data_IF_966308859174
#
_entry.id   IF_966308859174
#
_cell.length_a   1.000
_cell.length_b   1.000
_cell.length_c   1.000
_cell.angle_alpha   90.00
_cell.angle_beta   90.00
_cell.angle_gamma   90.00
#
_symmetry.space_group_name_H-M   'P 1'
#
loop_
_entity.id
_entity.type
_entity.pdbx_description
1 polymer ?
#
# COMPACT_ATOMS: atom_id res chain seq x y z
N UNK A 1 -27.75 -1.38 -55.68
CA UNK A 1 -26.98 -0.30 -56.48
C UNK A 1 -26.44 0.16 -57.26
N UNK A 2 -26.52 1.96 -57.33
CA UNK A 2 -27.00 2.71 -58.79
C UNK A 2 -25.51 2.31 -59.40
N UNK A 3 -25.10 2.00 -60.63
CA UNK A 3 -24.17 2.06 -61.23
C UNK A 3 -23.19 3.35 -61.12
N UNK A 4 -23.11 4.44 -60.08
CA UNK A 4 -22.61 5.44 -60.34
C UNK A 4 -22.23 5.21 -58.81
N UNK A 5 -21.97 4.49 -58.03
CA UNK A 5 -21.76 4.40 -56.60
C UNK A 5 -20.40 3.45 -56.05
N UNK A 6 -19.45 4.30 -55.66
CA UNK A 6 -18.03 3.99 -55.35
C UNK A 6 -17.70 2.74 -54.71
N UNK A 7 -19.06 2.45 -54.13
CA UNK A 7 -18.87 1.15 -53.56
C UNK A 7 -19.04 0.23 -54.15
N UNK A 8 -19.72 0.54 -55.56
CA UNK A 8 -20.18 -1.13 -56.11
C UNK A 8 -19.32 -2.21 -56.68
N UNK A 9 -17.60 -1.32 -57.00
CA UNK A 9 -17.46 -2.22 -56.76
C UNK A 9 -16.50 -3.01 -55.69
N UNK A 10 -16.76 -2.67 -54.85
CA UNK A 10 -16.50 -3.42 -53.74
C UNK A 10 -17.65 -4.50 -53.50
N UNK A 11 -18.68 -4.32 -53.48
CA UNK A 11 -19.81 -5.08 -53.26
C UNK A 11 -19.88 -6.33 -54.25
N UNK A 12 -19.74 -5.79 -55.68
CA UNK A 12 -19.57 -7.21 -56.87
C UNK A 12 -18.33 -7.74 -56.73
N UNK A 13 -17.24 -7.25 -56.12
CA UNK A 13 -16.01 -8.28 -55.18
C UNK A 13 -16.52 -9.18 -54.54
N UNK A 14 -16.89 -8.62 -53.39
CA UNK A 14 -17.74 -9.34 -51.68
C UNK A 14 -18.85 -10.27 -53.01
N UNK A 15 -19.79 -10.23 -53.48
CA UNK A 15 -20.66 -10.89 -54.44
C UNK A 15 -20.10 -12.04 -55.55
N UNK A 16 -19.15 -11.95 -56.11
CA UNK A 16 -18.52 -12.72 -56.94
C UNK A 16 -17.45 -13.53 -56.50
N UNK A 17 -16.57 -12.87 -55.88
CA UNK A 17 -15.08 -13.41 -55.24
C UNK A 17 -15.31 -13.54 -53.65
N UNK A 18 -16.06 -13.66 -52.50
CA UNK A 18 -16.00 -13.72 -51.54
C UNK A 18 -16.08 -15.38 -50.90
N UNK A 19 -16.31 -15.41 -49.65
CA UNK A 19 -16.34 -17.11 -49.24
C UNK A 19 -17.66 -17.22 -49.34
N UNK A 20 -17.90 -18.65 -49.41
CA UNK A 20 -19.59 -19.04 -49.58
C UNK A 20 -20.39 -18.28 -48.29
N UNK A 21 -19.71 -18.68 -47.37
CA UNK A 21 -20.67 -17.94 -46.08
C UNK A 21 -21.41 -16.46 -46.21
N UNK A 22 -20.60 -15.78 -46.85
CA UNK A 22 -20.54 -14.35 -46.99
C UNK A 22 -21.78 -14.12 -48.20
N UNK A 23 -21.71 -14.99 -49.38
CA UNK A 23 -22.57 -15.43 -50.30
C UNK A 23 -24.08 -15.79 -49.94
N UNK A 24 -24.05 -16.65 -49.00
CA UNK A 24 -25.41 -17.07 -48.54
C UNK A 24 -25.73 -16.43 -47.64
N UNK A 25 -25.32 -15.40 -46.58
CA UNK A 25 -25.74 -14.56 -45.86
C UNK A 25 -26.61 -12.83 -46.89
N UNK A 26 -25.60 -12.85 -47.96
CA UNK A 26 -25.84 -11.81 -48.46
C UNK A 26 -27.53 -11.43 -49.50
N UNK A 27 -28.01 -13.25 -49.58
CA UNK A 27 -28.96 -13.61 -50.02
C UNK A 27 -29.91 -13.44 -49.06
N UNK A 28 -30.16 -13.13 -48.19
CA UNK A 28 -31.16 -13.46 -47.20
C UNK A 28 -31.38 -11.74 -46.95
N UNK A 29 -30.54 -10.55 -47.00
CA UNK A 29 -30.79 -9.46 -46.77
C UNK A 29 -31.22 -8.32 -48.26
N UNK A 30 -32.67 -9.00 -48.58
CA UNK A 30 -33.06 -8.01 -49.98
C UNK A 30 -33.96 -7.21 -49.03
N UNK A 31 -34.18 -6.03 -48.90
CA UNK A 31 -34.90 -5.37 -48.38
C UNK A 31 -35.85 -4.62 -49.33
N UNK A 32 -37.00 -4.17 -49.15
CA UNK A 32 -38.13 -3.81 -50.03
C UNK A 32 -38.21 -2.37 -49.60
N UNK A 33 -37.92 -1.73 -51.03
CA UNK A 33 -37.99 0.00 -50.63
C UNK A 33 -39.16 0.47 -50.31
N UNK A 34 -39.80 1.48 -49.79
CA UNK A 34 -40.88 2.16 -49.36
C UNK A 34 -41.41 3.01 -50.55
N UNK A 35 -43.01 2.59 -50.33
CA UNK A 35 -43.46 3.75 -51.76
C UNK A 35 -42.87 5.11 -51.67
N UNK A 36 -43.31 5.48 -53.52
CA UNK A 36 -42.75 7.10 -53.51
C UNK A 36 -44.10 8.29 -52.65
N UNK A 37 -44.80 7.59 -52.20
CA UNK A 37 -45.87 8.10 -51.36
C UNK A 37 -45.38 8.70 -50.46
N UNK A 38 -44.55 7.94 -49.80
CA UNK A 38 -43.58 8.41 -48.02
C UNK A 38 -41.97 9.14 -48.46
N UNK A 39 -41.57 8.22 -49.55
CA UNK A 39 -40.25 8.78 -49.69
C UNK A 39 -39.98 9.07 -51.39
N UNK A 40 -39.93 10.62 -51.31
CA UNK A 40 -40.07 10.84 -52.85
C UNK A 40 -38.35 10.91 -53.73
N UNK A 41 -37.70 10.00 -53.19
CA UNK A 41 -36.66 9.78 -53.53
C UNK A 41 -36.17 8.30 -54.21
N UNK A 42 -35.25 8.10 -55.14
CA UNK A 42 -34.56 6.36 -55.80
C UNK A 42 -35.15 5.16 -54.69
N UNK A 43 -35.51 4.49 -55.10
CA UNK A 43 -35.75 2.61 -54.35
C UNK A 43 -34.65 2.55 -53.51
N UNK A 44 -33.33 3.27 -53.86
CA UNK A 44 -32.18 2.90 -53.62
C UNK A 44 -31.79 3.51 -52.36
N UNK A 45 -32.44 4.79 -52.00
CA UNK A 45 -32.34 5.52 -50.80
C UNK A 45 -33.81 6.01 -50.09
N UNK A 46 -34.27 4.99 -50.40
CA UNK A 46 -35.84 4.71 -49.81
C UNK A 46 -35.91 3.49 -48.90
N UNK A 47 -34.82 2.80 -48.49
CA UNK A 47 -34.51 1.52 -47.58
C UNK A 47 -34.84 2.00 -46.02
N UNK A 48 -36.36 0.73 -45.57
CA UNK A 48 -36.34 1.11 -44.04
C UNK A 48 -34.99 0.54 -43.13
N UNK A 49 -34.54 0.90 -42.12
CA UNK A 49 -33.95 0.27 -41.14
C UNK A 49 -34.46 -0.90 -41.09
N UNK A 50 -33.81 -2.11 -40.56
CA UNK A 50 -34.59 -3.40 -40.51
C UNK A 50 -35.05 -3.55 -38.88
N UNK A 51 -36.28 -3.84 -38.66
CA UNK A 51 -36.74 -3.63 -36.89
C UNK A 51 -37.31 -2.57 -36.72
N UNK A 52 -37.54 -1.28 -37.49
CA UNK A 52 -37.90 -0.66 -37.05
C UNK A 52 -39.58 -0.27 -37.58
N UNK A 53 -41.40 0.01 -37.19
CA UNK A 53 -41.61 0.64 -38.04
C UNK A 53 -42.23 1.81 -37.38
N UNK A 54 -43.10 2.23 -38.50
CA UNK A 54 -43.20 3.78 -37.86
C UNK A 54 -44.91 4.01 -37.60
N UNK A 55 -44.24 4.31 -35.96
CA UNK A 55 -46.09 4.43 -35.45
C UNK A 55 -46.44 6.17 -35.21
N UNK A 56 -47.20 6.66 -35.58
CA UNK A 56 -48.14 7.54 -35.71
C UNK A 56 -48.50 8.11 -33.79
N UNK A 57 -47.44 8.93 -33.42
CA UNK A 57 -48.20 9.71 -31.76
C UNK A 57 -48.62 10.69 -32.49
N UNK A 58 -50.20 11.25 -31.53
CA UNK A 58 -51.43 11.89 -31.16
C UNK A 58 -50.16 13.46 -31.88
N UNK A 59 -51.11 14.18 -32.96
CA UNK A 59 -50.33 15.33 -33.25
C UNK A 59 -50.25 15.78 -34.28
N UNK A 60 -49.53 14.14 -35.21
CA UNK A 60 -49.68 14.25 -36.45
C UNK A 60 -47.54 14.15 -36.63
N UNK A 61 -46.94 13.68 -36.04
CA UNK A 61 -45.45 12.91 -35.52
C UNK A 61 -45.31 11.74 -35.41
N UNK A 62 -44.75 11.16 -36.57
CA UNK A 62 -44.12 10.24 -35.93
C UNK A 62 -42.96 9.93 -35.40
N UNK A 63 -43.23 8.25 -34.69
CA UNK A 63 -41.88 8.00 -34.42
C UNK A 63 -41.37 6.80 -34.15
N UNK A 64 -40.30 6.44 -34.33
CA UNK A 64 -40.19 4.73 -34.42
C UNK A 64 -40.02 3.74 -33.51
N UNK A 65 -41.14 3.04 -34.25
CA UNK A 65 -41.38 2.11 -33.26
C UNK A 65 -40.63 0.45 -33.67
N UNK A 66 -40.44 0.22 -32.50
CA UNK A 66 -39.37 -1.31 -33.07
C UNK A 66 -40.38 -2.13 -32.83
N UNK A 67 -40.41 -2.75 -33.97
CA UNK A 67 -40.78 -4.92 -34.84
C UNK A 67 -40.86 -5.51 -33.44
N UNK A 68 -41.70 -6.11 -33.44
CA UNK A 68 -41.89 -6.97 -32.52
C UNK A 68 -40.63 -8.53 -32.82
N UNK A 69 -40.23 -8.47 -34.20
CA UNK A 69 -39.31 -9.40 -33.97
C UNK A 69 -38.26 -9.40 -33.43
N UNK A 70 -37.61 -7.83 -33.41
CA UNK A 70 -36.44 -7.26 -33.48
C UNK A 70 -36.38 -6.96 -32.14
N UNK A 71 -37.52 -6.89 -30.99
CA UNK A 71 -37.85 -6.88 -29.72
C UNK A 71 -37.28 -8.28 -29.11
N UNK A 72 -37.67 -8.96 -30.00
CA UNK A 72 -37.08 -10.56 -29.22
C UNK A 72 -35.88 -10.82 -29.72
N UNK A 73 -35.37 -10.36 -30.65
CA UNK A 73 -34.11 -10.65 -31.52
C UNK A 73 -32.75 -9.93 -30.80
N UNK A 74 -33.63 -8.67 -30.03
CA UNK A 74 -32.64 -7.89 -29.20
C UNK A 74 -33.03 -8.50 -27.11
N UNK A 75 -34.33 -9.02 -27.12
CA UNK A 75 -34.27 -9.39 -25.89
C UNK A 75 -33.64 -10.29 -25.56
N UNK A 76 -32.77 -11.02 -26.34
CA UNK A 76 -31.54 -12.44 -26.01
C UNK A 76 -30.37 -11.75 -26.31
N UNK A 77 -30.38 -10.90 -26.74
CA UNK A 77 -29.00 -10.22 -27.10
C UNK A 77 -28.86 -8.74 -25.92
N UNK A 78 -29.71 -7.93 -25.48
CA UNK A 78 -29.67 -7.18 -24.39
C UNK A 78 -30.23 -8.27 -23.42
N UNK A 79 -30.15 -9.38 -23.17
CA UNK A 79 -30.47 -9.95 -21.86
C UNK A 79 -28.79 -10.40 -21.79
N UNK A 80 -28.25 -10.46 -22.39
CA UNK A 80 -26.53 -11.15 -22.91
C UNK A 80 -25.65 -9.96 -22.55
N UNK A 81 -26.17 -8.70 -23.03
CA UNK A 81 -25.53 -7.58 -22.65
C UNK A 81 -25.61 -6.70 -21.60
N UNK A 82 -27.27 -6.58 -20.78
CA UNK A 82 -27.52 -6.45 -19.84
C UNK A 82 -26.64 -7.27 -18.17
N UNK A 83 -27.07 -8.00 -18.66
CA UNK A 83 -25.91 -9.03 -17.66
C UNK A 83 -24.57 -8.48 -17.10
N UNK A 84 -23.84 -8.44 -18.48
CA UNK A 84 -22.60 -7.50 -18.52
C UNK A 84 -22.12 -5.88 -18.38
N UNK A 85 -23.80 -5.17 -18.33
CA UNK A 85 -23.35 -3.74 -18.15
C UNK A 85 -24.24 -3.23 -16.59
N UNK A 86 -24.00 -3.81 -15.65
CA UNK A 86 -24.21 -2.68 -14.14
C UNK A 86 -25.52 -2.03 -13.89
N UNK A 87 -26.58 -2.06 -14.86
CA UNK A 87 -27.73 -0.78 -14.49
C UNK A 87 -29.04 -1.71 -13.67
N UNK A 88 -29.06 -3.03 -13.88
CA UNK A 88 -29.83 -3.59 -12.90
C UNK A 88 -29.05 -3.77 -11.76
N UNK A 89 -27.96 -3.69 -11.25
CA UNK A 89 -27.52 -3.62 -10.08
C UNK A 89 -27.47 -2.28 -9.53
N UNK A 90 -27.72 -0.93 -10.70
CA UNK A 90 -27.99 0.07 -9.91
C UNK A 90 -29.24 0.43 -8.87
N UNK A 91 -30.70 -0.15 -10.15
CA UNK A 91 -31.84 0.16 -9.49
C UNK A 91 -32.60 -0.54 -8.36
N UNK A 92 -32.20 -1.61 -8.56
CA UNK A 92 -32.84 -2.72 -7.47
C UNK A 92 -32.21 -2.43 -6.19
N UNK A 93 -30.88 -2.14 -6.28
CA UNK A 93 -29.56 -1.97 -5.46
C UNK A 93 -29.59 -0.51 -4.81
N UNK A 94 -30.47 0.47 -5.64
CA UNK A 94 -30.36 1.66 -5.07
C UNK A 94 -31.41 1.98 -3.64
N UNK A 95 -32.46 1.49 -3.73
CA UNK A 95 -33.61 1.60 -2.74
C UNK A 95 -33.63 0.95 -1.26
N UNK A 96 -33.05 -0.51 -1.65
CA UNK A 96 -33.09 -1.31 -0.65
C UNK A 96 -31.47 -1.06 0.12
N UNK A 97 -30.72 -0.48 -1.21
CA UNK A 97 -29.09 -0.18 0.06
C UNK A 97 -29.55 1.09 0.81
N UNK A 98 -30.12 2.20 -0.10
CA UNK A 98 -29.94 3.65 0.44
C UNK A 98 -31.22 3.61 1.89
N UNK A 99 -32.05 2.62 1.65
CA UNK A 99 -32.81 2.67 3.03
C UNK A 99 -31.97 2.05 3.79
N UNK A 100 -31.43 0.49 3.84
CA UNK A 100 -30.61 -0.25 4.93
C UNK A 100 -29.30 1.21 5.43
N UNK A 101 -28.31 1.95 4.56
CA UNK A 101 -27.93 2.82 4.22
C UNK A 101 -28.18 3.86 5.34
N UNK A 102 -29.26 4.00 4.96
CA UNK A 102 -30.62 5.25 5.86
C UNK A 102 -30.47 4.98 7.63
N UNK A 103 -30.72 3.99 7.68
CA UNK A 103 -30.98 2.85 8.92
C UNK A 103 -30.01 2.73 9.94
N UNK A 104 -28.50 2.35 8.66
CA UNK A 104 -27.50 2.43 9.85
C UNK A 104 -26.84 3.46 10.40
N UNK A 105 -27.02 4.45 9.38
CA UNK A 105 -26.86 6.55 9.45
C UNK A 105 -27.75 5.82 10.99
N UNK A 106 -28.76 6.42 10.96
CA UNK A 106 -29.73 6.42 11.96
C UNK A 106 -29.12 5.90 13.46
N UNK A 107 -29.44 4.89 13.34
CA UNK A 107 -28.33 3.92 14.55
C UNK A 107 -26.74 4.38 14.85
N UNK A 108 -26.12 4.95 13.74
CA UNK A 108 -24.85 5.22 14.39
C UNK A 108 -24.37 6.39 13.86
N UNK A 109 -25.53 7.52 13.95
CA UNK A 109 -25.85 8.73 14.47
C UNK A 109 -25.23 8.89 16.20
N UNK A 110 -25.09 8.89 16.61
CA UNK A 110 -24.68 8.86 18.20
C UNK A 110 -23.21 8.69 17.82
N UNK A 111 -22.62 7.46 17.53
CA UNK A 111 -21.17 7.20 17.44
C UNK A 111 -20.50 8.77 16.46
N UNK A 112 -21.44 8.74 15.57
CA UNK A 112 -20.74 10.43 14.47
C UNK A 112 -20.99 11.78 15.51
N UNK A 113 -21.61 11.83 16.06
CA UNK A 113 -21.62 12.96 16.72
C UNK A 113 -20.59 13.12 17.91
N UNK A 114 -20.45 11.65 18.75
CA UNK A 114 -19.69 11.17 20.15
C UNK A 114 -18.05 11.72 19.15
N UNK A 115 -17.53 11.03 18.00
CA UNK A 115 -16.75 11.15 16.99
C UNK A 115 -16.38 12.78 16.61
N UNK A 116 -17.24 13.84 16.14
CA UNK A 116 -17.30 15.09 16.00
C UNK A 116 -16.57 15.66 17.46
N UNK A 117 -17.62 15.27 18.29
CA UNK A 117 -17.24 15.88 19.25
C UNK A 117 -15.98 15.61 20.12
N UNK A 118 -14.95 14.22 20.22
CA UNK A 118 -14.19 14.25 20.69
C UNK A 118 -12.88 14.51 19.36
N UNK A 119 -13.17 14.30 18.07
CA UNK A 119 -12.39 15.66 17.23
C UNK A 119 -12.31 16.87 17.67
N UNK A 120 -13.21 17.21 18.01
CA UNK A 120 -13.17 18.67 18.26
C UNK A 120 -12.40 18.89 19.49
N UNK A 121 -12.52 18.46 20.54
CA UNK A 121 -12.08 18.36 21.77
C UNK A 121 -10.10 18.07 21.86
N UNK A 122 -9.87 17.37 20.97
CA UNK A 122 -8.76 16.72 20.64
C UNK A 122 -7.96 17.79 19.83
N UNK A 123 -8.80 18.13 18.55
CA UNK A 123 -8.09 19.16 17.81
C UNK A 123 -7.94 20.62 18.96
N UNK A 124 -8.68 20.91 19.42
CA UNK A 124 -8.91 21.92 20.31
C UNK A 124 -7.47 21.84 21.78
N UNK A 125 -6.67 20.53 22.26
CA UNK A 125 -6.22 20.50 22.73
C UNK A 125 -4.91 20.43 22.42
N UNK A 126 -4.86 19.71 20.69
CA UNK A 126 -3.72 19.42 20.22
C UNK A 126 -3.47 20.89 19.90
N UNK A 127 -4.35 21.97 19.20
CA UNK A 127 -3.53 23.52 19.06
C UNK A 127 -2.88 24.19 20.38
N UNK A 128 -3.42 23.73 21.64
CA UNK A 128 -3.00 24.15 22.61
C UNK A 128 -1.87 23.27 23.19
N UNK A 129 -1.94 22.09 22.52
CA UNK A 129 -0.22 21.44 23.51
C UNK A 129 0.38 21.64 22.38
N UNK A 130 0.13 22.31 20.96
CA UNK A 130 1.52 22.82 19.91
C UNK A 130 2.20 23.36 20.64
N UNK A 131 1.74 24.28 21.52
CA UNK A 131 2.38 25.93 22.00
C UNK A 131 3.85 25.49 22.69
N UNK A 132 3.36 24.23 23.79
CA UNK A 132 4.40 23.69 24.49
C UNK A 132 5.57 22.40 23.49
N UNK A 133 4.87 21.36 22.88
CA UNK A 133 5.60 20.88 22.02
C UNK A 133 5.90 21.24 20.73
N UNK A 134 6.26 22.15 20.20
CA UNK A 134 6.40 22.88 18.88
C UNK A 134 7.70 22.27 18.82
N UNK A 135 8.42 22.98 19.95
CA UNK A 135 10.40 23.10 19.81
C UNK A 135 11.12 21.45 19.79
N UNK A 136 10.41 20.89 20.53
CA UNK A 136 10.37 18.98 20.74
C UNK A 136 9.89 18.72 19.20
N UNK A 137 8.93 18.75 18.99
CA UNK A 137 8.34 18.52 17.60
C UNK A 137 8.94 18.56 16.53
N UNK A 138 9.67 19.64 16.20
CA UNK A 138 10.50 20.00 15.12
C UNK A 138 11.92 19.40 15.12
N UNK A 139 12.63 19.54 16.54
CA UNK A 139 13.85 18.96 17.01
C UNK A 139 13.84 17.21 16.13
N UNK A 140 12.72 16.57 16.77
CA UNK A 140 12.17 15.23 16.84
C UNK A 140 12.44 14.84 15.50
N UNK A 141 11.63 15.45 14.46
CA UNK A 141 11.21 15.68 13.29
C UNK A 141 12.78 15.48 12.51
N UNK A 142 13.58 16.36 12.90
CA UNK A 142 14.65 16.69 12.29
C UNK A 142 15.93 15.44 12.69
N UNK A 143 15.81 15.15 13.82
CA UNK A 143 16.48 13.90 14.60
C UNK A 143 16.16 12.83 13.34
N UNK A 144 15.02 12.46 13.56
CA UNK A 144 14.17 11.43 12.82
C UNK A 144 14.79 11.05 11.39
N UNK A 145 14.61 12.03 11.13
CA UNK A 145 14.59 12.34 9.38
C UNK A 145 16.30 12.23 9.26
N UNK A 146 17.06 12.31 10.46
CA UNK A 146 18.74 12.04 10.19
C UNK A 146 19.02 10.86 10.47
N UNK A 147 18.14 10.43 11.76
CA UNK A 147 18.66 8.61 11.93
C UNK A 147 17.78 7.48 10.94
N UNK A 148 17.33 8.12 10.35
CA UNK A 148 16.55 7.00 9.21
C UNK A 148 17.17 6.74 7.90
N UNK A 149 18.17 7.75 7.53
CA UNK A 149 18.84 7.84 6.97
C UNK A 149 20.38 7.02 7.21
N UNK A 150 20.97 7.51 8.43
CA UNK A 150 22.18 6.65 9.08
C UNK A 150 21.93 5.41 9.25
N UNK A 151 20.43 4.95 9.43
CA UNK A 151 19.94 3.68 10.03
C UNK A 151 19.94 2.71 8.52
N UNK A 152 19.09 3.62 7.52
CA UNK A 152 18.94 2.93 6.14
C UNK A 152 20.19 3.21 5.52
N UNK A 153 21.05 3.34 5.51
CA UNK A 153 22.07 3.40 5.00
C UNK A 153 23.26 2.30 5.38
N UNK A 154 23.09 2.12 7.26
CA UNK A 154 23.92 0.71 8.03
C UNK A 154 23.17 -0.12 7.17
N UNK A 155 21.71 -0.12 7.28
CA UNK A 155 21.03 -1.69 6.90
C UNK A 155 21.67 -2.05 5.60
N UNK A 156 21.36 -1.01 4.38
CA UNK A 156 22.16 -1.35 2.99
C UNK A 156 23.00 -2.13 3.02
N UNK A 157 24.58 -1.36 3.76
CA UNK A 157 25.79 -1.57 3.73
C UNK A 157 26.02 -2.96 4.76
N UNK A 158 25.41 -3.75 5.28
CA UNK A 158 25.39 -4.44 6.53
C UNK A 158 24.35 -5.78 5.51
N UNK A 159 23.62 -5.37 4.93
CA UNK A 159 23.05 -6.29 3.68
C UNK A 159 23.34 -6.67 2.39
N UNK A 160 24.42 -5.82 2.35
CA UNK A 160 25.64 -6.23 1.10
C UNK A 160 26.65 -7.53 1.50
N UNK A 161 27.18 -7.42 3.20
CA UNK A 161 28.13 -8.09 3.70
C UNK A 161 27.55 -9.28 4.49
N UNK A 162 26.17 -9.16 4.22
CA UNK A 162 25.29 -10.51 4.99
C UNK A 162 25.94 -12.19 4.50
N UNK A 163 26.18 -12.90 5.06
CA UNK A 163 26.60 -14.23 5.08
C UNK A 163 25.35 -15.31 4.79
N UNK A 164 25.35 -16.18 4.12
CA UNK A 164 24.06 -17.02 4.26
C UNK A 164 23.82 -17.74 5.15
N UNK A 165 23.09 -17.57 5.72
CA UNK A 165 22.05 -18.63 7.04
C UNK A 165 22.58 -17.63 8.12
N UNK A 166 23.13 -15.77 8.05
CA UNK A 166 23.59 -15.33 9.29
C UNK A 166 21.88 -14.57 9.19
N UNK A 167 21.49 -14.02 10.94
CA UNK A 167 20.78 -13.03 11.15
C UNK A 167 21.23 -11.59 10.73
N UNK A 168 20.37 -10.01 10.35
CA UNK A 168 20.73 -9.17 9.94
C UNK A 168 21.20 -8.68 11.34
N UNK A 169 20.45 -8.87 12.23
CA UNK A 169 21.09 -8.29 13.77
C UNK A 169 22.25 -8.98 14.23
N UNK A 170 22.43 -10.03 13.96
CA UNK A 170 23.65 -10.71 14.20
C UNK A 170 25.21 -10.66 13.18
N UNK A 171 25.15 -10.29 12.24
CA UNK A 171 26.03 -9.88 11.42
C UNK A 171 25.90 -8.56 11.76
N UNK A 172 25.36 -7.62 11.96
CA UNK A 172 25.65 -6.08 12.57
C UNK A 172 26.07 -6.47 13.64
N UNK A 173 25.87 -6.72 14.65
CA UNK A 173 27.01 -7.55 16.24
C UNK A 173 28.20 -7.45 15.55
N UNK A 174 28.37 -8.55 14.37
CA UNK A 174 29.98 -9.23 14.42
C UNK A 174 30.63 -8.03 13.69
N UNK A 175 30.00 -6.76 12.78
CA UNK A 175 30.31 -5.75 11.76
C UNK A 175 30.83 -4.73 13.08
N UNK A 176 30.17 -4.15 13.84
CA UNK A 176 30.06 -3.25 15.27
C UNK A 176 31.47 -3.89 15.86
N UNK A 177 31.46 -5.34 16.50
CA UNK A 177 32.43 -5.63 17.31
C UNK A 177 34.14 -5.16 16.25
N UNK A 178 33.88 -6.08 15.28
CA UNK A 178 34.86 -6.02 14.29
C UNK A 178 35.79 -4.40 14.41
N UNK A 179 34.59 -3.35 14.18
CA UNK A 179 35.24 -2.07 13.94
C UNK A 179 35.80 -1.44 15.31
N UNK A 180 34.77 -1.55 16.21
CA UNK A 180 35.72 -1.59 17.42
C UNK A 180 37.13 -2.20 17.75
N UNK A 181 37.35 -3.68 17.86
CA UNK A 181 38.63 -4.01 17.92
C UNK A 181 39.38 -3.72 16.98
N UNK A 182 39.26 -2.99 15.72
CA UNK A 182 40.04 -2.33 14.71
C UNK A 182 40.55 -1.41 15.38
N UNK A 183 40.04 -0.25 15.73
CA UNK A 183 40.10 0.73 16.44
C UNK A 183 40.79 0.89 18.02
N UNK A 184 40.64 -0.13 18.19
CA UNK A 184 41.07 -0.30 19.69
C UNK A 184 42.80 -0.84 19.09
N UNK A 185 43.05 -1.91 18.40
CA UNK A 185 44.01 -2.03 17.84
C UNK A 185 45.21 -0.94 17.04
N UNK A 186 44.41 -0.45 16.52
CA UNK A 186 44.68 0.64 15.67
C UNK A 186 45.75 1.80 16.77
N UNK A 187 45.19 1.43 17.80
CA UNK A 187 45.10 2.52 19.38
C UNK A 187 46.49 2.08 20.08
N UNK A 188 46.58 0.87 19.84
CA UNK A 188 47.46 0.23 21.02
C UNK A 188 48.69 0.06 19.95
N UNK A 189 48.21 -0.19 18.68
CA UNK A 189 49.73 -0.10 17.71
C UNK A 189 50.48 0.91 17.23
N UNK A 190 49.66 2.26 17.42
CA UNK A 190 50.25 3.46 17.54
C UNK A 190 50.90 3.75 18.82
N UNK A 191 50.63 2.98 19.89
CA UNK A 191 51.55 3.22 21.41
C UNK A 191 52.73 1.82 20.93
N UNK A 192 52.67 1.37 20.29
CA UNK A 192 53.60 -0.03 20.60
C UNK A 192 54.83 0.22 19.10
N UNK A 193 54.71 0.98 18.20
CA UNK A 193 55.02 0.89 17.62
C UNK A 193 55.36 -0.40 16.57
N UNK A 194 55.03 -1.70 17.10
CA UNK A 194 54.72 -3.08 16.33
C UNK A 194 53.89 -2.96 14.87
N UNK A 195 54.55 -2.64 13.98
CA UNK A 195 53.41 -3.12 12.89
C UNK A 195 52.89 -4.36 12.86
N UNK A 196 51.95 -4.67 12.64
CA UNK A 196 51.01 -6.22 11.95
C UNK A 196 51.54 -6.04 10.69
N UNK A 197 51.76 -7.37 9.87
CA UNK A 197 52.18 -7.34 8.41
C UNK A 197 51.26 -7.23 7.32
N UNK A 198 50.23 -8.14 7.86
CA UNK A 198 48.72 -8.15 7.04
C UNK A 198 47.76 -8.45 8.38
N UNK A 199 46.51 -7.97 7.94
CA UNK A 199 45.33 -9.00 8.45
C UNK A 199 44.32 -9.47 7.58
N UNK A 200 44.95 -9.11 5.92
CA UNK A 200 44.18 -9.80 5.31
C UNK A 200 44.68 -11.61 4.96
N UNK A 201 43.46 -12.04 4.51
CA UNK A 201 43.49 -13.83 4.92
C UNK A 201 42.87 -14.00 3.16
N UNK A 202 43.75 -15.07 2.71
CA UNK A 202 42.99 -15.50 0.93
C UNK A 202 42.16 -16.88 1.58
N UNK A 203 41.45 -17.26 0.60
CA UNK A 203 41.25 -18.60 0.89
C UNK A 203 40.42 -19.36 2.39
N UNK A 204 41.26 -19.65 2.74
CA UNK A 204 41.21 -20.91 4.24
C UNK A 204 42.26 -20.60 4.94
N UNK A 205 42.92 -19.33 4.83
CA UNK A 205 43.89 -18.64 5.98
C UNK A 205 45.13 -18.82 6.21
N UNK A 206 45.67 -20.08 5.29
CA UNK A 206 46.65 -20.41 5.24
C UNK A 206 47.86 -19.52 5.31
N UNK A 207 47.47 -18.63 4.79
CA UNK A 207 48.29 -17.14 4.33
C UNK A 207 48.66 -16.20 5.23
N UNK A 208 47.76 -16.21 6.63
CA UNK A 208 47.08 -15.49 7.06
C UNK A 208 48.47 -15.37 8.32
N UNK A 209 48.91 -14.00 8.19
CA UNK A 209 50.00 -13.48 9.28
C UNK A 209 49.37 -12.30 10.06
N UNK A 210 48.69 -12.27 10.45
CA UNK A 210 47.92 -11.08 11.19
C UNK A 210 47.66 -11.13 12.98
N UNK A 211 48.05 -10.03 13.53
CA UNK A 211 47.94 -10.15 15.11
C UNK A 211 46.71 -10.78 16.02
N UNK A 212 46.05 -11.16 15.16
CA UNK A 212 44.36 -11.54 15.87
C UNK A 212 44.29 -12.68 17.19
N UNK A 213 44.48 -12.16 18.29
CA UNK A 213 44.45 -12.88 19.52
C UNK A 213 43.36 -13.30 20.26
N UNK A 214 41.85 -13.12 19.44
CA UNK A 214 40.72 -13.46 20.09
C UNK A 214 39.90 -14.15 19.19
N UNK A 215 38.59 -14.79 19.79
CA UNK A 215 38.24 -16.04 18.58
C UNK A 215 36.71 -15.00 18.23
N UNK A 216 36.09 -15.69 17.69
CA UNK A 216 35.01 -14.82 16.98
C UNK A 216 33.93 -14.61 18.13
N UNK A 217 33.86 -15.18 19.26
CA UNK A 217 33.11 -14.91 20.09
C UNK A 217 33.98 -14.28 21.31
N UNK A 218 34.92 -13.94 21.12
CA UNK A 218 35.81 -12.94 21.94
C UNK A 218 36.57 -13.75 23.09
N UNK A 219 37.08 -15.14 22.97
CA UNK A 219 37.71 -15.87 24.16
C UNK A 219 38.91 -15.50 23.71
N UNK A 220 39.82 -15.73 24.57
CA UNK A 220 41.05 -15.26 24.70
C UNK A 220 42.15 -16.46 23.77
N UNK A 221 42.50 -16.17 22.51
CA UNK A 221 43.32 -17.33 22.46
C UNK A 221 44.61 -17.67 23.31
N UNK A 222 44.91 -19.15 23.24
CA UNK A 222 45.90 -19.69 24.06
C UNK A 222 47.27 -19.89 23.18
N UNK A 223 48.57 -19.88 23.87
CA UNK A 223 49.59 -19.28 22.78
C UNK A 223 50.23 -21.29 21.99
N UNK A 224 50.31 -21.11 20.94
CA UNK A 224 50.82 -22.38 20.60
C UNK A 224 52.02 -22.94 21.03
N UNK A 225 52.23 -24.36 21.02
CA UNK A 225 53.11 -24.91 21.52
C UNK A 225 52.94 -24.85 23.27
N UNK A 226 51.96 -24.69 24.11
CA UNK A 226 51.60 -24.66 25.09
C UNK A 226 50.10 -25.40 25.72
N UNK A 227 49.85 -25.71 26.53
CA UNK A 227 48.76 -26.36 27.12
C UNK A 227 47.88 -27.24 25.81
N UNK A 228 46.92 -27.02 25.67
CA UNK A 228 45.71 -27.70 25.09
C UNK A 228 46.49 -27.85 23.44
N UNK A 229 47.23 -26.85 23.15
CA UNK A 229 48.28 -26.74 21.90
C UNK A 229 49.76 -26.53 21.58
N UNK A 230 49.90 -27.98 23.03
CA UNK A 230 51.12 -28.47 22.74
C UNK A 230 51.25 -29.64 21.94
N UNK A 231 50.75 -30.18 21.10
CA UNK A 231 50.85 -30.61 19.85
C UNK A 231 51.09 -29.97 18.53
N UNK A 232 51.11 -28.59 18.62
CA UNK A 232 51.27 -27.41 17.42
C UNK A 232 52.60 -26.61 17.91
N UNK A 233 53.21 -26.90 17.48
CA UNK A 233 54.81 -26.18 17.63
C UNK A 233 55.69 -26.03 16.06
N UNK A 234 56.61 -25.36 15.63
CA UNK A 234 57.45 -24.95 14.60
C UNK A 234 58.12 -26.11 14.05
N UNK A 235 58.18 -27.05 14.87
CA UNK A 235 58.99 -28.12 14.42
C UNK A 235 58.03 -29.06 13.46
N UNK A 236 56.60 -29.41 13.70
CA UNK A 236 55.76 -29.87 13.45
C UNK A 236 55.47 -29.31 11.84
N UNK A 237 55.21 -27.72 12.00
CA UNK A 237 54.56 -27.11 11.50
C UNK A 237 55.47 -25.81 10.80
N UNK A 238 56.56 -25.83 10.51
CA UNK A 238 57.51 -24.50 10.08
C UNK A 238 57.25 -23.52 9.33
N UNK A 239 56.43 -23.90 8.02
CA UNK A 239 55.57 -22.88 7.66
C UNK A 239 54.54 -22.15 7.59
N UNK A 240 53.79 -22.47 9.03
CA UNK A 240 52.86 -21.96 9.66
C UNK A 240 52.81 -21.01 10.65
N UNK A 241 53.94 -20.37 10.62
CA UNK A 241 54.01 -18.92 11.50
C UNK A 241 53.12 -18.85 12.46
N UNK A 242 53.13 -20.16 13.30
CA UNK A 242 52.83 -20.26 14.53
C UNK A 242 53.65 -19.42 15.90
N UNK A 243 53.32 -18.41 15.74
CA UNK A 243 54.11 -17.40 17.17
C UNK A 243 52.78 -17.24 17.98
N UNK A 244 53.45 -16.58 19.08
CA UNK A 244 52.64 -16.49 20.45
C UNK A 244 51.32 -17.00 20.41
N UNK A 245 50.19 -16.40 20.57
CA UNK A 245 48.63 -16.89 20.45
C UNK A 245 47.94 -16.29 19.74
N UNK A 246 48.74 -16.33 18.38
CA UNK A 246 47.74 -15.26 17.25
C UNK A 246 46.91 -16.84 16.26
N UNK A 247 45.56 -16.05 16.10
CA UNK A 247 45.33 -17.29 15.02
C UNK A 247 45.41 -17.46 13.43
N UNK A 248 46.06 -18.91 13.61
CA UNK A 248 46.61 -19.31 12.43
C UNK A 248 45.77 -20.60 11.90
N UNK A 249 45.92 -21.09 10.21
CA UNK A 249 45.56 -22.18 10.51
C UNK A 249 47.06 -23.03 9.54
N UNK A 250 47.43 -23.87 10.18
CA UNK A 250 48.77 -24.67 10.05
C UNK A 250 48.68 -25.55 9.23
N UNK A 251 47.25 -26.13 8.50
CA UNK A 251 47.04 -27.23 7.32
C UNK A 251 47.71 -26.70 6.00
N UNK A 252 48.47 -27.58 5.40
CA UNK A 252 48.68 -27.12 3.67
C UNK A 252 47.24 -26.68 3.31
N UNK A 253 46.98 -25.72 1.77
CA UNK A 253 45.62 -26.03 1.26
C UNK A 253 45.11 -27.66 0.65
N UNK A 254 44.33 -28.10 0.90
CA UNK A 254 44.28 -29.09 0.45
C UNK A 254 44.51 -30.38 1.00
N UNK A 255 44.80 -30.39 2.56
CA UNK A 255 44.68 -31.40 3.61
C UNK A 255 43.43 -31.83 4.55
N UNK A 256 43.26 -32.92 4.31
CA UNK A 256 41.89 -33.08 5.05
C UNK A 256 41.29 -32.75 6.55
N UNK A 257 42.34 -31.77 6.80
CA UNK A 257 42.14 -31.45 8.40
C UNK A 257 42.25 -29.90 8.40
N UNK A 258 42.22 -29.55 6.75
CA UNK A 258 42.26 -28.02 6.74
C UNK A 258 40.56 -27.38 7.22
N UNK A 259 40.78 -26.51 8.37
CA UNK A 259 40.20 -25.58 8.80
C UNK A 259 39.32 -24.52 7.87
N UNK A 260 38.27 -24.22 8.13
CA UNK A 260 37.68 -23.35 7.01
C UNK A 260 38.00 -22.02 7.17
N UNK A 261 38.94 -21.44 7.82
CA UNK A 261 39.55 -20.27 8.46
C UNK A 261 40.42 -20.32 9.52
N UNK A 262 41.33 -19.47 9.71
CA UNK A 262 41.80 -19.19 10.89
C UNK A 262 41.35 -19.78 11.76
N UNK A 263 42.04 -20.11 12.83
CA UNK A 263 41.32 -20.63 14.30
C UNK A 263 42.79 -20.27 15.17
N UNK A 264 42.04 -20.63 16.72
CA UNK A 264 43.26 -20.82 17.83
C UNK A 264 42.63 -21.82 19.29
N UNK A 265 43.25 -22.18 20.09
CA UNK A 265 42.83 -23.11 21.23
C UNK A 265 42.62 -21.79 21.95
N UNK A 266 41.18 -21.88 22.94
CA UNK A 266 40.87 -21.01 23.60
C UNK A 266 41.96 -21.22 25.52
N UNK A 267 42.02 -20.00 25.89
CA UNK A 267 42.35 -20.38 27.40
C UNK A 267 40.95 -20.67 28.52
N UNK A 268 39.31 -20.86 27.88
CA UNK A 268 38.58 -20.93 28.50
C UNK A 268 38.27 -22.49 28.45
N UNK A 269 38.12 -23.39 30.00
CA UNK A 269 37.81 -24.89 29.85
C UNK A 269 36.36 -25.37 29.65
N UNK A 270 35.26 -24.24 28.88
CA UNK A 270 33.71 -24.77 28.51
C UNK A 270 34.19 -25.15 26.64
N UNK A 271 35.43 -24.20 25.91
CA UNK A 271 35.64 -23.98 24.43
C UNK A 271 36.90 -24.52 24.22
N UNK A 272 37.35 -25.81 23.88
CA UNK A 272 38.81 -26.39 23.52
C UNK A 272 39.26 -25.66 22.65
N UNK A 273 38.66 -25.05 21.20
CA UNK A 273 39.11 -24.26 20.11
C UNK A 273 38.30 -23.37 19.56
N UNK A 274 38.25 -22.52 18.82
CA UNK A 274 37.64 -21.85 17.73
C UNK A 274 38.24 -21.30 16.76
N UNK A 275 37.14 -20.94 15.99
CA UNK A 275 37.77 -20.23 14.63
C UNK A 275 37.45 -18.71 15.36
N UNK A 276 38.15 -18.20 14.33
CA UNK A 276 39.03 -16.73 14.58
C UNK A 276 38.36 -15.90 13.09
N UNK A 277 38.19 -14.67 13.45
CA UNK A 277 38.08 -13.94 12.15
C UNK A 277 39.04 -12.90 12.40
N UNK A 278 39.70 -12.03 11.41
CA UNK A 278 40.88 -11.32 10.61
C UNK A 278 40.54 -10.17 11.90
N UNK A 279 41.48 -9.26 12.74
CA UNK A 279 41.06 -7.98 13.08
C UNK A 279 41.08 -7.01 11.69
N UNK A 280 40.43 -5.94 11.86
CA UNK A 280 40.25 -5.24 11.06
C UNK A 280 39.81 -5.07 9.76
N UNK A 281 39.20 -6.29 8.96
CA UNK A 281 38.81 -7.07 8.37
C UNK A 281 37.15 -6.55 8.54
N UNK A 282 37.16 -5.43 7.71
CA UNK A 282 35.48 -5.22 7.72
C UNK A 282 34.68 -5.81 6.60
N UNK A 283 35.21 -6.43 6.22
CA UNK A 283 34.70 -7.54 5.37
C UNK A 283 34.96 -8.72 4.62
N UNK A 284 33.94 -9.52 5.67
CA UNK A 284 34.19 -11.16 5.73
C UNK A 284 34.26 -11.92 4.49
N UNK A 285 34.89 -12.31 3.98
CA UNK A 285 34.10 -13.35 2.42
C UNK A 285 33.63 -14.28 3.39
N UNK A 286 33.04 -14.91 2.77
CA UNK A 286 32.11 -15.94 3.43
C UNK A 286 31.92 -17.39 2.30
N UNK A 287 32.75 -18.00 3.24
CA UNK A 287 33.39 -19.26 2.39
C UNK A 287 32.08 -19.99 2.08
N UNK A 288 30.85 -20.06 2.57
CA UNK A 288 29.39 -20.36 2.32
C UNK A 288 28.65 -19.31 1.17
N UNK A 289 29.41 -18.49 0.87
CA UNK A 289 28.22 -17.46 -0.23
C UNK A 289 27.61 -16.35 0.68
N UNK A 290 27.46 -15.62 -0.22
CA UNK A 290 26.41 -14.32 0.58
C UNK A 290 24.97 -14.49 0.41
N UNK A 291 24.23 -14.05 1.59
CA UNK A 291 22.89 -14.01 1.10
C UNK A 291 22.24 -13.21 -0.02
N UNK A 292 23.35 -12.53 -0.60
CA UNK A 292 22.87 -12.03 -2.21
C UNK A 292 23.84 -12.75 -2.89
N UNK A 293 23.18 -13.25 -3.59
CA UNK A 293 24.11 -14.10 -4.37
C UNK A 293 24.74 -13.37 -5.96
N UNK A 294 24.24 -12.34 -5.98
CA UNK A 294 24.49 -11.82 -7.22
C UNK A 294 25.61 -10.32 -6.76
N UNK A 295 26.81 -10.20 -7.12
CA UNK A 295 27.56 -9.06 -6.89
C UNK A 295 27.47 -8.14 -7.39
N UNK A 296 26.63 -8.33 -8.65
CA UNK A 296 26.41 -6.39 -8.96
C UNK A 296 25.28 -5.79 -8.45
N UNK A 297 24.02 -6.69 -7.54
CA UNK A 297 23.15 -6.42 -6.31
C UNK A 297 24.32 -6.04 -4.97
N UNK A 298 25.10 -6.59 -4.88
CA UNK A 298 25.80 -6.29 -3.71
C UNK A 298 26.78 -4.79 -3.57
N UNK A 299 27.33 -4.95 -4.65
CA UNK A 299 28.23 -3.83 -5.19
C UNK A 299 26.86 -2.03 -5.40
N UNK A 300 26.04 -2.51 -6.00
CA UNK A 300 25.15 -1.53 -5.91
C UNK A 300 24.45 -1.09 -4.09
N UNK A 301 23.85 -2.45 -3.57
CA UNK A 301 23.88 -1.92 -2.20
C UNK A 301 24.38 -0.95 -1.36
N UNK A 302 25.94 -1.67 -1.56
CA UNK A 302 27.01 -0.78 -0.72
C UNK A 302 27.10 0.80 -1.41
N UNK A 303 26.90 1.30 -2.28
CA UNK A 303 26.70 2.37 -3.09
C UNK A 303 25.64 3.13 -2.46
N UNK A 304 24.76 2.39 -2.75
CA UNK A 304 23.51 2.58 -2.01
C UNK A 304 23.71 3.89 -0.29
N UNK A 305 24.02 2.36 0.35
CA UNK A 305 24.55 2.80 1.39
C UNK A 305 25.39 3.98 1.68
N UNK A 306 26.76 4.06 1.12
CA UNK A 306 27.37 5.16 1.34
C UNK A 306 27.01 6.75 0.66
N UNK A 307 25.91 6.57 -0.34
CA UNK A 307 25.27 7.92 -0.85
C UNK A 307 24.18 8.14 0.02
N UNK A 308 23.60 7.08 0.79
CA UNK A 308 22.72 7.69 1.90
C UNK A 308 23.51 8.45 3.27
N UNK A 309 24.52 7.82 3.25
CA UNK A 309 25.34 8.95 4.38
C UNK A 309 25.86 9.72 4.14
N UNK A 310 26.52 10.32 3.00
CA UNK A 310 26.89 11.58 2.30
C UNK A 310 25.64 12.68 2.32
N UNK A 311 24.62 11.89 1.85
CA UNK A 311 23.33 12.59 1.70
C UNK A 311 22.91 13.01 3.71
N UNK A 312 23.25 11.71 4.39
CA UNK A 312 22.52 12.26 5.99
C UNK A 312 23.40 13.16 6.27
N UNK A 313 24.99 13.20 5.79
CA UNK A 313 26.06 14.58 6.32
C UNK A 313 25.59 16.22 6.05
N UNK A 314 25.06 15.91 4.44
CA UNK A 314 25.27 16.77 4.00
C UNK A 314 23.58 17.60 4.74
N UNK A 315 22.57 16.52 4.91
CA UNK A 315 21.68 17.16 5.29
C UNK A 315 21.83 17.55 6.92
N UNK A 316 22.55 17.09 8.00
CA UNK A 316 23.07 17.27 8.65
C UNK A 316 23.82 19.17 8.91
N UNK A 317 24.71 18.86 8.21
CA UNK A 317 25.27 20.54 7.85
C UNK A 317 24.58 21.07 7.09
N UNK A 318 23.37 21.26 6.51
CA UNK A 318 22.30 22.07 6.37
C UNK A 318 21.56 22.53 7.46
N UNK A 319 21.09 21.40 8.60
CA UNK A 319 20.80 22.12 9.61
C UNK A 319 21.64 22.81 10.28
N UNK A 320 22.50 22.08 10.74
CA UNK A 320 23.70 23.03 11.53
C UNK A 320 23.55 24.45 10.71
N UNK A 321 23.44 24.51 9.72
CA UNK A 321 23.68 25.95 9.06
C UNK A 321 22.07 26.96 9.10
N UNK A 322 21.42 25.97 9.35
CA UNK A 322 20.22 26.94 9.30
C UNK A 322 19.37 26.52 10.84
N UNK A 323 19.84 26.50 12.11
CA UNK A 323 19.29 26.52 13.23
C UNK A 323 18.99 27.64 13.75
N UNK A 324 19.26 28.81 13.26
CA UNK A 324 18.91 30.03 13.79
C UNK A 324 17.65 30.07 12.50
N UNK A 325 17.60 29.98 11.77
CA UNK A 325 16.26 29.76 10.68
C UNK A 325 15.15 29.35 11.30
N UNK A 326 16.05 27.94 11.68
CA UNK A 326 14.79 27.07 12.06
C UNK A 326 13.98 27.31 13.43
N UNK A 327 15.10 27.94 13.83
CA UNK A 327 14.58 28.84 15.84
C UNK A 327 13.81 30.08 14.98
N UNK A 328 14.13 30.68 14.57
CA UNK A 328 13.07 32.08 14.18
C UNK A 328 11.25 31.40 13.13
N UNK A 329 11.59 30.22 12.83
CA UNK A 329 10.68 29.52 12.61
C UNK A 329 9.95 28.91 13.47
N UNK A 330 10.40 28.60 14.38
CA UNK A 330 9.69 27.86 15.63
C UNK A 330 9.20 29.22 16.54
N UNK A 331 10.17 30.20 16.78
CA UNK A 331 8.90 31.62 17.23
C UNK A 331 8.38 31.97 16.31
N UNK A 332 8.07 32.00 15.35
CA UNK A 332 7.14 32.97 14.48
C UNK A 332 5.57 31.89 14.93
N UNK A 333 5.88 30.78 14.90
CA UNK A 333 4.70 29.42 14.90
C UNK A 333 4.01 29.86 16.51
N UNK A 334 5.41 29.89 17.40
CA UNK A 334 4.79 30.27 18.84
C UNK A 334 4.21 31.46 18.86
N UNK A 335 4.23 32.54 18.30
CA UNK A 335 3.40 33.71 18.25
C UNK A 335 2.54 33.72 17.65
N UNK A 336 2.08 33.02 16.79
CA UNK A 336 0.96 32.46 16.44
C UNK A 336 -0.49 31.78 17.14
N UNK A 337 0.61 30.69 17.32
CA UNK A 337 0.00 29.94 19.01
C UNK A 337 -0.59 31.06 19.83
N UNK A 338 -0.12 32.12 20.13
CA UNK A 338 -0.02 33.08 21.19
C UNK A 338 -1.43 34.06 20.95
N UNK A 339 -1.43 34.18 19.85
CA UNK A 339 -2.72 35.14 18.84
C UNK A 339 -3.97 34.30 19.00
N UNK A 340 -3.97 32.68 18.24
CA UNK A 340 -5.02 31.96 18.58
C UNK A 340 -5.35 32.42 19.92
N UNK A 341 -4.69 32.10 20.70
CA UNK A 341 -5.20 31.59 22.41
C UNK A 341 -5.86 33.39 22.81
N UNK A 342 -5.10 34.55 22.62
CA UNK A 342 -5.54 35.89 22.98
C UNK A 342 -6.82 36.21 22.26
N UNK A 343 -7.08 35.63 20.66
CA UNK A 343 -7.89 36.10 20.28
C UNK A 343 -9.10 34.31 19.69
N UNK A 344 -9.66 34.33 20.32
CA UNK A 344 -10.75 33.26 20.47
C UNK A 344 -11.63 32.95 19.22
N UNK A 345 -11.60 34.35 18.86
CA UNK A 345 -13.02 34.76 17.90
C UNK A 345 -12.64 34.57 16.54
N UNK A 346 -11.75 33.57 16.35
CA UNK A 346 -11.06 33.37 15.36
C UNK A 346 -11.51 31.55 15.16
N UNK A 347 -10.99 30.52 16.17
CA UNK A 347 -11.76 29.34 16.28
C UNK A 347 -13.43 29.42 15.85
N UNK A 348 -14.21 30.31 16.36
CA UNK A 348 -15.60 30.50 16.38
C UNK A 348 -15.89 30.79 14.74
N UNK A 349 -15.06 31.29 13.90
CA UNK A 349 -15.55 31.47 12.73
C UNK A 349 -15.40 30.15 12.26
N UNK A 350 -15.09 29.08 12.03
CA UNK A 350 -15.21 27.72 11.30
C UNK A 350 -16.42 27.01 11.93
N UNK A 351 -16.56 27.12 12.96
CA UNK A 351 -18.01 26.24 13.97
C UNK A 351 -18.87 27.35 13.18
N UNK A 352 -19.07 28.37 13.24
CA UNK A 352 -20.61 28.76 13.20
C UNK A 352 -20.50 29.01 11.36
N UNK A 353 -19.58 28.26 10.75
CA UNK A 353 -19.75 28.30 9.04
C UNK A 353 -20.49 27.15 9.26
N UNK A 354 -19.74 26.15 10.02
CA UNK A 354 -20.24 24.58 10.44
C UNK A 354 -21.73 24.65 10.29
N UNK A 355 -22.27 25.58 12.06
CA UNK A 355 -23.24 25.66 12.04
C UNK A 355 -24.32 25.88 10.69
N UNK A 356 -24.05 26.88 10.26
CA UNK A 356 -24.96 27.60 8.76
C UNK A 356 -24.82 26.55 7.81
N UNK A 357 -23.83 25.79 7.33
CA UNK A 357 -23.66 24.69 6.64
C UNK A 357 -25.15 23.88 7.00
N UNK A 358 -25.12 23.51 8.18
CA UNK A 358 -25.77 21.87 8.46
C UNK A 358 -27.10 22.94 8.40
N UNK A 359 -27.70 23.94 8.85
CA UNK A 359 -28.92 24.74 8.82
C UNK A 359 -29.36 24.59 7.23
N UNK A 360 -27.99 25.01 6.54
CA UNK A 360 -28.56 25.18 5.05
C UNK A 360 -29.31 23.94 4.50
N UNK A 361 -28.12 22.75 4.40
CA UNK A 361 -28.63 21.11 4.04
C UNK A 361 -29.95 20.86 4.79
N UNK A 362 -30.13 21.24 6.13
CA UNK A 362 -32.10 20.82 7.05
C UNK A 362 -32.90 21.43 5.84
N UNK A 363 -32.55 22.77 5.95
CA UNK A 363 -33.43 23.74 4.73
C UNK A 363 -33.42 23.07 3.61
N UNK A 364 -32.73 22.82 2.96
CA UNK A 364 -33.32 21.72 1.56
C UNK A 364 -33.61 20.25 1.90
N UNK A 365 -33.21 19.86 2.69
CA UNK A 365 -33.81 18.19 2.92
C UNK A 365 -35.55 18.40 3.16
N UNK A 366 -35.24 19.00 4.05
CA UNK A 366 -37.03 19.35 4.76
C UNK A 366 -37.76 19.63 3.19
N UNK A 367 -37.48 20.40 2.55
CA UNK A 367 -37.59 20.95 1.14
C UNK A 367 -37.71 20.10 0.31
N UNK A 368 -36.98 18.66 0.30
CA UNK A 368 -37.01 17.39 -0.85
C UNK A 368 -37.90 16.26 -0.30
N UNK A 369 -38.07 16.58 0.91
CA UNK A 369 -38.90 15.86 1.35
C UNK A 369 -39.88 16.24 1.77
N UNK A 370 -40.43 17.31 1.52
CA UNK A 370 -42.29 17.97 1.26
C UNK A 370 -42.36 18.11 -0.07
N UNK A 371 -41.30 18.35 -0.95
CA UNK A 371 -41.43 17.80 -2.51
C UNK A 371 -41.65 16.57 -2.76
N UNK A 372 -41.16 15.58 -2.46
CA UNK A 372 -41.42 14.28 -2.65
C UNK A 372 -42.70 13.73 -1.76
N UNK A 373 -43.31 14.72 -0.84
CA UNK A 373 -44.63 14.51 0.18
C UNK A 373 -45.64 14.51 -0.73
N UNK A 374 -45.35 15.36 -2.16
CA UNK A 374 -46.71 15.84 -2.69
C UNK A 374 -46.55 14.90 -3.69
N UNK A 375 -46.04 13.70 -4.20
CA UNK A 375 -45.85 13.46 -5.52
C UNK A 375 -47.21 12.56 -4.99
N UNK A 376 -48.43 11.82 -6.19
CA UNK A 376 -49.11 11.44 -6.66
C UNK A 376 -48.77 9.81 -6.16
N UNK A 377 -49.61 8.83 -5.50
CA UNK A 377 -49.28 7.72 -4.91
C UNK A 377 -48.92 6.56 -6.21
N UNK A 378 -48.97 6.92 -7.89
CA UNK A 378 -49.42 5.88 -8.74
C UNK A 378 -47.84 5.96 -9.55
N UNK A 379 -47.07 6.98 -9.08
CA UNK A 379 -45.95 7.40 -9.81
C UNK A 379 -44.32 7.15 -8.64
N UNK A 380 -45.10 6.68 -7.59
CA UNK A 380 -44.25 6.22 -6.85
C UNK A 380 -44.01 4.57 -6.66
N UNK A 381 -42.95 3.62 -6.54
CA UNK A 381 -43.00 2.37 -6.95
C UNK A 381 -43.43 1.18 -5.64
N UNK A 382 -44.37 1.08 -5.84
CA UNK A 382 -45.30 0.12 -4.48
C UNK A 382 -44.69 -1.25 -4.20
N UNK A 383 -43.96 -1.71 -5.24
CA UNK A 383 -43.58 -3.17 -4.80
C UNK A 383 -42.61 -3.80 -4.31
N UNK A 384 -41.75 -3.00 -3.81
CA UNK A 384 -40.69 -3.55 -3.01
C UNK A 384 -40.33 -3.03 -1.55
N UNK A 385 -41.91 -1.78 -0.73
CA UNK A 385 -42.21 -1.69 0.69
C UNK A 385 -43.30 -2.89 1.19
N UNK A 386 -43.49 -3.51 0.40
CA UNK A 386 -45.29 -5.01 0.85
C UNK A 386 -44.54 -5.78 1.37
N UNK A 387 -43.49 -6.58 0.94
CA UNK A 387 -42.69 -7.84 1.48
C UNK A 387 -41.91 -7.72 2.99
N UNK A 388 -41.19 -6.54 3.04
CA UNK A 388 -41.19 -6.68 4.61
C UNK A 388 -42.01 -5.90 5.85
N UNK A 389 -43.22 -6.50 5.69
CA UNK A 389 -44.10 -6.54 6.94
C UNK A 389 -43.26 -6.85 8.03
N UNK A 390 -41.94 -6.29 8.35
CA UNK A 390 -41.70 -5.98 9.84
C UNK A 390 -43.06 -5.48 10.58
N UNK A 391 -43.98 -6.15 11.26
CA UNK A 391 -44.47 -5.30 11.84
C UNK A 391 -44.12 -4.48 13.14
N UNK A 392 -44.32 -3.26 12.59
CA UNK A 392 -44.04 -2.11 13.03
C UNK A 392 -44.77 -1.42 14.28
N UNK A 393 -44.17 -2.53 15.49
CA UNK A 393 -44.64 -2.11 16.87
C UNK A 393 -45.16 -0.96 17.10
N UNK A 394 -45.93 0.39 16.68
CA UNK A 394 -46.60 1.20 16.97
C UNK A 394 -46.58 1.23 18.75
N UNK A 395 -45.78 1.37 19.36
CA UNK A 395 -45.89 1.44 20.99
C UNK A 395 -46.27 3.16 21.22
N UNK A 396 -47.89 3.09 20.69
CA UNK A 396 -48.49 4.53 21.35
C UNK A 396 -48.82 4.47 22.59
N UNK A 397 -47.69 5.71 23.45
CA UNK A 397 -48.10 5.34 25.00
C UNK A 397 -49.40 6.62 25.01
N UNK A 398 -50.28 6.10 25.32
CA UNK A 398 -51.43 6.90 26.18
C UNK A 398 -51.10 7.43 27.83
N UNK A 399 -50.67 8.46 28.17
CA UNK A 399 -50.78 8.77 29.47
C UNK A 399 -52.02 9.21 30.22
N UNK A 400 -52.80 8.48 30.70
CA UNK A 400 -53.99 9.20 31.50
C UNK A 400 -53.46 9.03 32.88
N UNK A 401 -54.49 9.62 34.09
CA UNK A 401 -53.93 10.38 35.36
C UNK A 401 -53.92 9.04 36.34
N UNK A 402 -53.90 7.86 35.86
CA UNK A 402 -53.80 6.82 36.54
C UNK A 402 -52.60 6.23 36.55
N UNK A 403 -51.49 6.64 35.68
CA UNK A 403 -50.59 5.50 35.19
C UNK A 403 -50.69 5.01 33.81
N UNK A 404 -49.30 4.82 33.17
CA UNK A 404 -48.74 3.99 32.39
C UNK A 404 -49.16 2.49 31.34
N UNK A 405 -50.45 1.86 30.82
CA UNK A 405 -50.70 1.19 30.30
C UNK A 405 -50.70 0.70 28.40
N UNK A 406 -49.92 -0.27 28.45
CA UNK A 406 -49.99 -0.52 27.01
C UNK A 406 -50.92 -1.16 26.36
N UNK A 407 -51.48 -0.53 25.62
CA UNK A 407 -52.64 -1.64 24.85
C UNK A 407 -51.95 -2.10 23.51
N UNK A 408 -51.94 -3.54 23.04
CA UNK A 408 -51.79 -4.36 21.92
C UNK A 408 -52.93 -4.69 21.13
N UNK A 409 -53.13 -4.42 20.12
CA UNK A 409 -54.32 -4.57 19.09
C UNK A 409 -54.15 -4.54 17.92
N UNK A 410 -54.14 -5.99 16.88
CA UNK A 410 -54.38 -5.91 15.51
C UNK A 410 -55.53 -5.94 15.11
N UNK A 411 -54.92 -5.16 13.97
CA UNK A 411 -56.13 -4.88 12.61
C UNK A 411 -55.97 -5.66 11.28
N UNK A 412 -57.12 -6.96 10.97
CA UNK A 412 -56.64 -7.75 9.97
C UNK A 412 -57.74 -8.59 9.86
N UNK A 413 -58.87 -8.20 9.09
CA UNK A 413 -59.84 -8.90 8.63
C UNK A 413 -60.63 -8.12 7.92
N UNK A 414 -60.76 -8.33 6.65
CA UNK A 414 -62.23 -8.08 6.08
C UNK A 414 -62.00 -8.80 4.30
N UNK A 415 -62.68 -9.51 4.09
CA UNK A 415 -62.82 -10.41 3.18
C UNK A 415 -64.31 -10.05 3.18
N UNK A 416 -64.42 -10.06 1.82
CA UNK A 416 -65.82 -9.92 1.07
C UNK A 416 -65.44 -11.11 -0.51
N UNK A 417 -66.67 -11.76 0.14
CA UNK A 417 -66.92 -13.16 -1.00
C UNK A 417 -68.33 -12.82 -1.41
N UNK A 418 -67.94 -12.81 -2.79
CA UNK A 418 -69.50 -13.07 -3.47
C UNK A 418 -70.60 -14.10 -3.21
N UNK A 419 -71.67 -14.14 -2.40
CA UNK A 419 -73.07 -14.90 -3.16
C UNK A 419 -73.91 -14.07 -2.77
#
# INVERSE_FOLDING_TARGET
MSDDDDLKTHWDALTTGGPAFIKDSISQFTFKALPLSVCPYNASKCIPFPGVEFGELYGGYCSFKMGADVVAAMGTAAAEIFESTGLASFQDSSSETLGKWMGDFENSLPAFILVAFSSFIIGFIYLVLLRFLIKFCVWFAVLLVFLMLVVGGGLCWIRSKQCSGAGLLETGQQMAVAVAVTAQTTANNAVSGTEAVSEAMTGDGADYRGVQTRTKNGYQCEAWGEGNAASYNSTLYPSSGLTNNYCRNPYPTGSANVAATIWCFTTDTSVTWETCTPVGVITPECAAGYAVTNNEVRLVLEIVGYVLWVIAGIYFLLVCCLVDRIRLAIAVNQVAASFVKDTPRILIMPILQAIIGILWILIWALSASFLLSQVPEDYTPKADFREKNAVLHVSTFAVTPGGIRILRGSLGNCSLRDS
#
